data_IF_621431191360
#
_entry.id   IF_621431191360
#
_cell.length_a   1.000
_cell.length_b   1.000
_cell.length_c   1.000
_cell.angle_alpha   90.00
_cell.angle_beta   90.00
_cell.angle_gamma   90.00
#
_symmetry.space_group_name_H-M   'P 1'
#
loop_
_entity.id
_entity.type
_entity.pdbx_description
1 polymer ?
#
# COMPACT_ATOMS: atom_id res chain seq x y z
N UNK A 1 -22.37 -20.93 22.25
CA UNK A 1 -22.99 -19.48 21.09
C UNK A 1 -21.84 -19.55 20.15
N UNK A 2 -21.25 -20.18 19.59
CA UNK A 2 -20.42 -20.53 18.52
C UNK A 2 -21.04 -19.12 17.20
N UNK A 3 -20.64 -17.80 17.91
CA UNK A 3 -20.57 -17.14 16.81
C UNK A 3 -20.21 -17.37 15.38
N UNK A 4 -20.79 -17.65 14.76
CA UNK A 4 -19.84 -18.30 13.64
C UNK A 4 -19.61 -17.29 12.28
N UNK A 5 -18.18 -16.92 12.63
CA UNK A 5 -17.54 -16.00 11.70
C UNK A 5 -17.62 -16.57 10.28
N UNK A 6 -19.10 -16.38 9.35
CA UNK A 6 -19.30 -16.87 8.03
C UNK A 6 -18.06 -15.79 7.42
N UNK A 7 -17.11 -16.76 6.44
CA UNK A 7 -16.43 -15.73 5.73
C UNK A 7 -16.49 -15.64 4.44
N UNK A 8 -17.03 -14.31 4.36
CA UNK A 8 -17.41 -13.54 3.09
C UNK A 8 -15.95 -13.57 2.09
N UNK A 9 -16.44 -14.05 1.03
CA UNK A 9 -15.35 -14.11 -0.07
C UNK A 9 -15.18 -12.85 -0.27
N UNK A 10 -16.55 -12.64 -1.02
CA UNK A 10 -16.90 -11.14 -1.38
C UNK A 10 -16.04 -9.60 -1.29
N UNK A 11 -16.52 -9.99 0.16
CA UNK A 11 -16.12 -8.81 1.12
C UNK A 11 -15.11 -8.45 1.32
N UNK A 12 -14.07 -9.67 0.89
CA UNK A 12 -12.59 -9.70 1.70
C UNK A 12 -11.99 -9.43 0.12
N UNK A 13 -12.93 -10.03 -1.02
CA UNK A 13 -12.50 -9.31 -2.64
C UNK A 13 -12.23 -7.94 -2.43
N UNK A 14 -13.27 -7.15 -2.03
CA UNK A 14 -13.53 -5.91 -2.86
C UNK A 14 -12.65 -5.18 -1.37
N UNK A 15 -12.50 -5.58 -0.12
CA UNK A 15 -11.66 -4.83 0.21
C UNK A 15 -10.39 -5.14 0.16
N UNK A 16 -9.73 -6.25 -0.67
CA UNK A 16 -8.66 -6.34 -1.25
C UNK A 16 -8.46 -5.32 -2.18
N UNK A 17 -8.97 -5.53 -3.37
CA UNK A 17 -9.36 -4.24 -3.88
C UNK A 17 -8.83 -2.62 -3.81
N UNK A 18 -9.67 -2.55 -2.71
CA UNK A 18 -9.08 -1.16 -1.99
C UNK A 18 -8.25 -0.74 -1.47
N UNK A 19 -7.22 -2.02 -1.15
CA UNK A 19 -6.17 -2.02 -0.38
C UNK A 19 -5.13 -1.48 -1.84
N UNK A 20 -5.43 -2.49 -2.36
CA UNK A 20 -4.32 -2.30 -3.38
C UNK A 20 -4.54 -0.89 -4.51
N UNK A 21 -5.30 -0.20 -4.72
CA UNK A 21 -5.73 0.89 -4.83
C UNK A 21 -5.02 2.32 -3.92
N UNK A 22 -5.29 1.92 -2.49
CA UNK A 22 -4.70 3.08 -1.77
C UNK A 22 -2.81 2.60 -1.80
N UNK A 23 -2.51 1.22 -2.38
CA UNK A 23 -0.53 1.08 -2.20
C UNK A 23 -0.61 1.78 -3.54
N UNK A 24 -1.52 1.45 -4.46
CA UNK A 24 -0.93 1.62 -6.30
C UNK A 24 -0.85 3.47 -5.76
N UNK A 25 -1.79 4.00 -5.43
CA UNK A 25 -1.26 6.05 -5.11
C UNK A 25 -0.83 6.36 -4.56
N UNK A 26 0.18 5.30 -3.27
CA UNK A 26 1.10 5.65 -2.42
C UNK A 26 2.50 5.34 -3.55
N UNK A 27 2.64 4.45 -3.97
CA UNK A 27 3.67 4.25 -5.35
C UNK A 27 3.66 5.53 -6.47
N UNK A 28 2.32 5.82 -6.81
CA UNK A 28 2.21 6.71 -7.85
C UNK A 28 3.20 8.21 -7.26
N UNK A 29 2.39 8.31 -6.12
CA UNK A 29 3.22 9.86 -5.48
C UNK A 29 4.49 9.44 -4.63
N UNK A 30 4.80 8.38 -4.97
CA UNK A 30 6.45 8.07 -4.32
C UNK A 30 7.10 8.65 -5.42
N UNK A 31 6.68 8.00 -6.60
CA UNK A 31 7.37 8.56 -7.79
C UNK A 31 7.70 9.41 -8.16
N UNK A 32 6.27 10.58 -8.09
CA UNK A 32 6.15 12.14 -7.81
C UNK A 32 7.17 12.75 -7.39
N UNK A 33 7.39 12.54 -6.25
CA UNK A 33 8.41 13.07 -5.22
C UNK A 33 9.49 12.58 -5.39
N UNK A 34 10.37 11.84 -6.13
CA UNK A 34 11.57 10.88 -6.36
C UNK A 34 11.93 11.84 -7.77
N UNK A 35 11.34 12.66 -8.62
CA UNK A 35 11.92 13.57 -9.25
C UNK A 35 11.96 15.05 -8.31
N UNK A 36 12.95 14.99 -8.46
CA UNK A 36 13.82 16.11 -8.14
C UNK A 36 14.11 17.88 -8.65
N UNK A 37 13.90 17.14 -10.14
CA UNK A 37 14.10 18.82 -10.74
C UNK A 37 13.09 20.06 -10.89
N UNK A 38 12.39 19.70 -10.02
CA UNK A 38 10.79 20.99 -9.58
C UNK A 38 11.29 22.28 -9.35
N UNK A 39 12.61 21.95 -8.44
CA UNK A 39 12.28 23.43 -7.95
C UNK A 39 14.66 23.95 -7.78
N UNK A 40 14.58 24.84 -8.45
CA UNK A 40 15.06 25.77 -8.69
C UNK A 40 15.71 27.38 -7.92
N UNK A 41 16.51 27.93 -7.09
CA UNK A 41 15.96 28.67 -6.55
C UNK A 41 15.81 30.00 -7.04
N UNK A 42 15.25 30.85 -7.01
CA UNK A 42 14.92 32.44 -7.70
C UNK A 42 16.34 33.07 -8.04
N UNK A 43 16.64 33.04 -6.98
CA UNK A 43 17.98 34.00 -7.47
C UNK A 43 19.58 32.99 -6.40
N UNK A 44 20.97 33.46 -6.72
CA UNK A 44 21.75 32.68 -6.75
C UNK A 44 22.49 33.56 -5.25
N UNK A 45 21.72 33.76 -4.50
CA UNK A 45 22.26 33.99 -2.83
C UNK A 45 21.97 33.07 -2.37
N UNK A 46 22.70 33.15 -1.16
CA UNK A 46 22.62 31.84 -0.05
C UNK A 46 21.54 31.40 0.16
N UNK A 47 20.67 32.54 1.02
CA UNK A 47 19.53 32.12 1.78
C UNK A 47 18.31 31.35 0.29
N UNK A 48 18.72 32.01 -0.84
CA UNK A 48 17.63 31.62 -1.78
C UNK A 48 17.75 29.95 -1.96
N UNK A 49 19.36 29.40 -2.37
CA UNK A 49 20.03 27.75 -2.62
C UNK A 49 19.49 27.57 -1.04
N UNK A 50 20.04 27.99 0.35
CA UNK A 50 19.50 26.99 1.37
C UNK A 50 17.80 27.13 1.44
N UNK A 51 17.35 27.85 1.18
CA UNK A 51 15.62 27.38 1.45
C UNK A 51 15.51 25.80 0.37
N UNK A 52 15.99 26.26 -1.11
CA UNK A 52 15.95 25.41 -1.95
C UNK A 52 16.57 23.93 -1.49
N UNK A 53 17.33 23.70 -0.94
CA UNK A 53 17.94 22.59 -0.29
C UNK A 53 16.95 21.93 1.18
N UNK A 54 16.88 22.65 1.70
CA UNK A 54 16.12 22.51 2.64
C UNK A 54 14.61 21.83 2.21
N UNK A 55 13.81 22.55 1.11
CA UNK A 55 13.28 21.80 0.40
C UNK A 55 13.11 20.71 -0.19
N UNK A 56 14.16 20.49 -1.16
CA UNK A 56 14.64 18.77 -1.40
C UNK A 56 15.31 17.84 -0.19
N UNK A 57 15.28 18.27 0.34
CA UNK A 57 15.07 17.42 1.99
C UNK A 57 14.38 16.47 2.59
N UNK A 58 12.86 17.85 2.64
CA UNK A 58 11.91 17.61 2.89
C UNK A 58 11.06 16.51 2.10
N UNK A 59 11.18 17.27 0.72
CA UNK A 59 10.71 16.16 -0.07
C UNK A 59 11.39 14.78 -0.21
N UNK A 60 12.76 14.33 0.57
CA UNK A 60 12.93 13.40 -0.03
C UNK A 60 13.10 12.13 1.59
N UNK A 61 12.75 12.97 2.61
CA UNK A 61 12.19 12.54 3.75
C UNK A 61 10.65 11.36 3.53
N UNK A 62 9.93 12.95 2.69
CA UNK A 62 8.48 12.35 2.30
C UNK A 62 8.75 11.21 1.45
N UNK A 63 9.30 11.15 0.50
CA UNK A 63 9.54 9.91 -0.35
C UNK A 63 9.78 8.66 0.46
N UNK A 64 10.20 8.84 1.43
CA UNK A 64 10.69 7.68 2.36
C UNK A 64 9.90 7.06 3.09
N UNK A 65 9.07 8.20 3.75
CA UNK A 65 7.46 7.95 4.33
C UNK A 65 7.06 7.01 3.32
N UNK A 66 6.27 7.50 2.20
CA UNK A 66 5.27 7.13 1.46
C UNK A 66 6.30 5.80 0.92
N UNK A 67 7.36 5.35 1.10
CA UNK A 67 7.78 4.18 0.47
C UNK A 67 7.54 2.87 1.53
N UNK A 68 7.58 3.67 2.80
CA UNK A 68 6.95 2.70 3.93
C UNK A 68 6.12 2.09 4.27
N UNK A 69 5.54 2.87 4.11
CA UNK A 69 3.48 3.06 3.67
C UNK A 69 3.39 2.29 2.75
N UNK A 70 4.03 2.06 1.40
CA UNK A 70 3.83 1.32 0.71
C UNK A 70 3.87 -0.13 1.15
N UNK A 71 5.44 -0.28 1.76
CA UNK A 71 5.73 -2.15 2.07
C UNK A 71 4.67 -2.68 2.79
N UNK A 72 3.97 -1.40 3.91
CA UNK A 72 3.69 -1.98 5.19
C UNK A 72 1.91 -2.77 4.58
N UNK A 73 1.65 -1.86 3.38
CA UNK A 73 0.08 -1.98 2.34
C UNK A 73 0.25 -3.35 1.74
N UNK A 74 1.81 -3.52 0.92
CA UNK A 74 1.86 -4.69 0.06
C UNK A 74 2.18 -5.61 1.12
N UNK A 75 3.05 -5.73 2.51
CA UNK A 75 2.94 -6.93 3.06
C UNK A 75 1.79 -7.24 4.08
N UNK A 76 0.81 -6.62 4.05
CA UNK A 76 -0.58 -6.62 4.28
C UNK A 76 -1.53 -7.25 3.26
N UNK A 77 -1.15 -6.95 2.65
CA UNK A 77 -1.94 -7.81 0.82
C UNK A 77 -1.64 -9.17 0.63
N UNK A 78 -0.25 -9.51 0.87
CA UNK A 78 0.04 -10.48 0.91
C UNK A 78 -0.80 -11.49 2.06
N UNK A 79 -0.69 -11.27 3.45
CA UNK A 79 -1.17 -11.78 4.23
C UNK A 79 -2.72 -11.78 3.80
N UNK A 80 -3.65 -11.31 3.23
CA UNK A 80 -5.10 -11.61 2.74
C UNK A 80 -5.30 -12.28 1.41
N UNK A 81 -4.20 -12.29 1.05
CA UNK A 81 -4.39 -13.25 -0.12
C UNK A 81 -3.73 -14.91 0.24
N UNK A 82 -2.75 -14.57 1.32
CA UNK A 82 -2.10 -16.42 1.75
C UNK A 82 -3.81 -16.76 2.15
N UNK A 83 -4.32 -15.98 2.89
CA UNK A 83 -5.56 -16.53 3.82
C UNK A 83 -6.83 -16.59 3.24
N UNK A 84 -7.48 -15.36 2.13
CA UNK A 84 -7.87 -15.75 1.03
C UNK A 84 -8.13 -17.05 -0.02
N UNK A 85 -6.53 -17.44 0.09
CA UNK A 85 -6.26 -18.81 -0.49
C UNK A 85 -6.86 -20.10 0.56
N UNK A 86 -6.26 -20.05 1.91
CA UNK A 86 -6.33 -21.03 2.92
C UNK A 86 -8.17 -21.33 2.91
N UNK A 87 -8.99 -20.44 2.50
CA UNK A 87 -10.26 -20.21 2.82
C UNK A 87 -10.89 -20.95 2.16
N UNK A 88 -10.22 -20.56 0.44
CA UNK A 88 -10.81 -21.00 -0.73
C UNK A 88 -10.92 -22.98 -0.52
N UNK A 89 -9.52 -23.23 -0.19
CA UNK A 89 -9.11 -24.59 -0.18
C UNK A 89 -10.10 -25.41 0.89
N UNK A 90 -10.24 -24.94 1.86
CA UNK A 90 -11.05 -25.43 3.06
C UNK A 90 -12.44 -25.58 2.79
N UNK A 91 -13.08 -24.38 2.10
CA UNK A 91 -14.52 -24.71 1.55
C UNK A 91 -14.46 -26.05 0.27
N UNK A 92 -13.97 -26.03 -0.47
CA UNK A 92 -13.59 -27.44 -1.63
C UNK A 92 -13.61 -28.67 -0.91
N UNK A 93 -12.24 -28.95 0.05
CA UNK A 93 -12.49 -29.76 1.29
C UNK A 93 -13.93 -29.99 1.78
N UNK A 94 -14.33 -29.12 2.45
CA UNK A 94 -15.86 -29.85 3.08
C UNK A 94 -17.04 -29.80 2.24
N UNK A 95 -16.83 -28.88 0.92
CA UNK A 95 -17.89 -29.79 0.37
C UNK A 95 -17.87 -30.71 -0.59
N UNK A 96 -16.93 -31.83 -0.58
CA UNK A 96 -16.74 -32.78 -1.10
C UNK A 96 -16.58 -34.23 0.21
N UNK A 97 -16.54 -33.56 1.15
CA UNK A 97 -17.25 -34.62 2.56
C UNK A 97 -18.42 -34.82 2.24
N UNK A 98 -19.28 -33.64 2.00
CA UNK A 98 -20.62 -33.81 2.44
C UNK A 98 -21.58 -34.23 1.00
N UNK A 99 -20.98 -34.51 0.10
CA UNK A 99 -21.47 -35.41 -1.44
C UNK A 99 -21.18 -37.04 -1.02
N UNK A 100 -20.99 -37.47 -0.63
CA UNK A 100 -21.00 -39.10 0.29
C UNK A 100 -21.99 -39.38 1.08
#
# INVERSE_FOLDING_TARGET
MAGGYTFDADAMADRIRQLEDVRNRIRDQHQVLGKRSWIEPPSNDDPAKAQVKATLVSIAIAAGHNLAMYQYADAYLGKLYEAAGRYGAQEESTGALFEK
#
